data_IF_076860337133
#
_entry.id   IF_076860337133
#
_cell.length_a   1.000
_cell.length_b   1.000
_cell.length_c   1.000
_cell.angle_alpha   90.00
_cell.angle_beta   90.00
_cell.angle_gamma   90.00
#
_symmetry.space_group_name_H-M   'P 1'
#
loop_
_entity.id
_entity.type
_entity.pdbx_description
1 polymer ?
#
# COMPACT_ATOMS: atom_id res chain seq x y z
N UNK A 1 -7.01 -22.48 -0.17
CA UNK A 1 -6.13 -21.26 -0.34
C UNK A 1 -7.20 -19.80 -0.70
N UNK A 2 -8.17 -19.79 -1.79
CA UNK A 2 -8.92 -19.21 -2.43
C UNK A 2 -9.98 -18.51 -0.97
N UNK A 3 -10.53 -19.11 -0.41
CA UNK A 3 -11.19 -18.65 1.04
C UNK A 3 -10.13 -18.09 1.65
N UNK A 4 -9.49 -18.27 1.96
CA UNK A 4 -7.94 -17.56 2.80
C UNK A 4 -7.99 -16.25 2.73
N UNK A 5 -7.66 -16.16 1.21
CA UNK A 5 -7.40 -15.30 0.32
C UNK A 5 -8.46 -13.80 0.65
N UNK A 6 -9.64 -14.91 0.17
CA UNK A 6 -10.67 -14.13 0.36
C UNK A 6 -11.44 -13.04 1.90
N UNK A 7 -11.37 -14.16 2.64
CA UNK A 7 -10.78 -13.85 4.22
C UNK A 7 -10.21 -12.64 4.62
N UNK A 8 -9.12 -12.44 4.19
CA UNK A 8 -7.84 -11.41 4.48
C UNK A 8 -8.07 -10.61 3.58
N UNK A 9 -8.44 -10.62 2.34
CA UNK A 9 -9.27 -9.07 1.75
C UNK A 9 -10.17 -8.36 2.75
N UNK A 10 -11.10 -9.75 2.94
CA UNK A 10 -12.71 -9.03 3.84
C UNK A 10 -11.75 -8.17 5.11
N UNK A 11 -10.93 -8.88 5.65
CA UNK A 11 -10.27 -7.40 6.70
C UNK A 11 -9.55 -6.30 6.72
N UNK A 12 -8.74 -6.76 5.80
CA UNK A 12 -8.10 -5.48 5.07
C UNK A 12 -9.20 -4.21 4.69
N UNK A 13 -9.99 -4.64 3.52
CA UNK A 13 -11.10 -3.66 3.34
C UNK A 13 -11.75 -3.19 5.03
N UNK A 14 -12.22 -4.31 5.76
CA UNK A 14 -13.21 -3.36 6.39
C UNK A 14 -12.17 -2.69 7.84
N UNK A 15 -10.71 -2.66 7.86
CA UNK A 15 -9.63 -2.13 8.70
C UNK A 15 -9.48 -0.62 7.81
N UNK A 16 -9.61 -0.97 6.32
CA UNK A 16 -9.61 0.55 5.74
C UNK A 16 -10.72 1.52 5.88
N UNK A 17 -11.99 0.78 6.37
CA UNK A 17 -13.37 1.53 6.56
C UNK A 17 -13.15 2.48 8.11
N UNK A 18 -12.09 1.24 9.14
CA UNK A 18 -12.21 1.68 10.30
C UNK A 18 -11.25 3.10 10.57
N UNK A 19 -9.97 3.14 9.61
CA UNK A 19 -9.17 4.37 9.79
C UNK A 19 -9.66 5.25 8.61
N UNK A 20 -11.03 5.77 8.26
CA UNK A 20 -11.63 6.07 7.66
C UNK A 20 -11.07 6.24 6.42
N UNK A 21 -10.59 5.37 5.88
CA UNK A 21 -9.90 5.60 4.66
C UNK A 21 -10.99 4.32 3.60
N UNK A 22 -10.70 4.41 2.19
CA UNK A 22 -11.09 3.57 1.26
C UNK A 22 -10.24 2.96 1.06
N UNK A 23 -10.89 1.35 0.81
CA UNK A 23 -10.16 0.38 0.72
C UNK A 23 -9.38 0.61 -0.98
N UNK A 24 -9.94 1.00 -2.12
CA UNK A 24 -9.50 0.91 -2.93
C UNK A 24 -8.18 1.65 -2.83
N UNK A 25 -8.30 2.88 -2.31
CA UNK A 25 -7.23 3.71 -2.60
C UNK A 25 -6.13 3.24 -1.80
N UNK A 26 -6.00 2.19 -0.65
CA UNK A 26 -5.12 1.85 0.08
C UNK A 26 -3.91 1.13 -0.69
N UNK A 27 -4.05 0.59 -1.57
CA UNK A 27 -2.94 -0.83 -2.61
C UNK A 27 -3.07 0.39 -3.56
N UNK A 28 -2.46 1.03 -4.29
CA UNK A 28 -1.74 1.56 -5.65
C UNK A 28 -0.54 0.69 -6.53
N UNK A 29 -1.01 0.26 -7.65
CA UNK A 29 -0.19 -0.34 -8.55
C UNK A 29 0.60 0.68 -9.16
N UNK A 30 1.98 0.36 -9.57
CA UNK A 30 2.73 1.30 -10.51
C UNK A 30 3.54 0.60 -11.27
N UNK A 31 3.95 1.28 -12.57
CA UNK A 31 4.97 0.19 -13.38
C UNK A 31 6.19 0.71 -13.39
N UNK A 32 7.37 -0.11 -13.54
CA UNK A 32 8.79 0.35 -13.28
C UNK A 32 9.35 1.01 -14.43
N UNK A 33 8.32 1.47 -15.58
CA UNK A 33 8.58 2.75 -16.33
C UNK A 33 8.38 4.40 -15.77
N UNK A 34 7.30 4.15 -14.84
CA UNK A 34 6.78 5.49 -14.07
C UNK A 34 8.15 6.58 -13.26
N UNK A 35 9.12 5.82 -13.32
CA UNK A 35 10.42 6.78 -12.85
C UNK A 35 10.53 7.55 -12.46
N UNK A 36 9.45 8.88 -12.99
CA UNK A 36 10.03 9.87 -12.21
C UNK A 36 8.17 11.29 -12.16
N UNK A 37 7.49 10.74 -13.04
CA UNK A 37 6.02 11.22 -13.14
C UNK A 37 5.29 10.58 -11.63
N UNK A 38 5.15 9.63 -11.46
CA UNK A 38 4.97 8.76 -10.17
C UNK A 38 4.96 9.53 -8.90
N UNK A 39 6.42 9.43 -8.38
CA UNK A 39 6.48 10.09 -7.59
C UNK A 39 6.06 11.10 -6.93
N UNK A 40 6.33 12.48 -8.32
CA UNK A 40 5.43 13.36 -8.06
C UNK A 40 3.83 13.38 -7.89
N UNK A 41 3.34 12.43 -8.34
CA UNK A 41 2.10 12.30 -8.21
C UNK A 41 1.07 11.53 -6.75
N UNK A 42 2.56 10.28 -5.97
CA UNK A 42 2.48 10.29 -5.22
C UNK A 42 2.22 10.94 -4.30
N UNK A 43 3.29 12.26 -4.03
CA UNK A 43 3.84 12.71 -3.14
C UNK A 43 2.71 14.14 -3.10
N UNK A 44 1.63 14.68 -3.96
CA UNK A 44 0.91 15.38 -4.45
C UNK A 44 -0.63 14.84 -3.61
N UNK A 45 -0.34 13.74 -3.38
CA UNK A 45 -2.07 13.26 -2.53
C UNK A 45 -1.52 13.04 -0.86
N UNK A 46 -2.27 13.95 -0.48
CA UNK A 46 -2.41 14.59 1.44
C UNK A 46 -3.12 13.18 1.79
N UNK A 47 -2.61 11.87 1.23
CA UNK A 47 -3.24 11.30 1.93
C UNK A 47 -2.46 9.97 3.05
N UNK A 48 -2.72 9.55 4.52
CA UNK A 48 -2.35 9.56 5.67
C UNK A 48 -1.46 8.23 5.20
N UNK A 49 -2.21 7.05 4.69
CA UNK A 49 -1.51 5.96 4.35
C UNK A 49 -1.55 5.22 2.83
N UNK A 50 -0.74 4.50 2.64
CA UNK A 50 -0.41 3.89 1.37
C UNK A 50 0.15 2.78 1.50
N UNK A 51 -0.03 2.07 -0.06
CA UNK A 51 0.85 0.65 -0.08
C UNK A 51 1.20 0.51 -1.32
N UNK A 52 2.17 0.97 -1.80
CA UNK A 52 2.71 0.82 -3.35
C UNK A 52 3.31 -0.48 -3.71
N UNK A 53 3.06 -0.94 -5.14
CA UNK A 53 3.15 -2.31 -5.51
C UNK A 53 4.01 -1.54 -6.76
N UNK A 54 5.68 -1.99 -7.34
CA UNK A 54 5.84 -1.32 -8.52
C UNK A 54 6.09 -2.91 -9.30
N UNK A 55 5.40 -2.97 -10.49
CA UNK A 55 5.83 -4.13 -11.52
C UNK A 55 6.45 -3.98 -12.45
N UNK A 56 6.92 -5.33 -13.22
CA UNK A 56 7.41 -4.95 -14.19
C UNK A 56 6.78 -4.66 -15.13
N UNK A 57 7.21 -3.92 -16.47
CA UNK A 57 6.42 -3.63 -17.49
C UNK A 57 6.50 -5.16 -18.81
N UNK A 58 4.99 -5.50 -18.75
CA UNK A 58 3.83 -6.32 -18.97
C UNK A 58 4.21 -7.77 -18.14
N UNK A 59 4.04 -7.39 -16.73
CA UNK A 59 4.25 -8.49 -15.84
C UNK A 59 2.56 -9.22 -15.35
N UNK A 60 1.89 -10.22 -15.38
CA UNK A 60 0.92 -10.78 -15.01
C UNK A 60 0.42 -9.98 -14.16
N UNK A 61 -0.62 -10.09 -13.78
CA UNK A 61 -1.69 -9.25 -11.96
C UNK A 61 -1.28 -10.42 -11.01
N UNK A 62 -0.79 -12.00 -11.29
CA UNK A 62 -0.54 -13.00 -10.37
C UNK A 62 1.14 -13.07 -10.54
N UNK A 63 1.64 -12.58 -11.48
CA UNK A 63 3.44 -12.33 -11.24
C UNK A 63 4.12 -11.54 -9.66
N UNK A 64 4.89 -12.24 -9.15
CA UNK A 64 5.67 -11.31 -8.41
C UNK A 64 5.94 -10.00 -8.31
N UNK A 65 5.31 -8.96 -7.56
CA UNK A 65 6.13 -7.22 -7.79
C UNK A 65 7.17 -7.23 -7.17
N UNK A 66 7.82 -6.53 -8.40
CA UNK A 66 8.95 -5.74 -8.15
C UNK A 66 9.37 -5.09 -7.34
N UNK A 67 8.73 -4.07 -6.34
CA UNK A 67 8.72 -3.93 -5.20
C UNK A 67 7.72 -3.87 -4.08
N UNK A 68 7.01 -3.93 -3.13
CA UNK A 68 6.07 -3.65 -2.31
C UNK A 68 6.41 -2.91 -1.02
N UNK A 69 6.24 -1.76 -0.53
CA UNK A 69 6.45 -1.07 0.42
C UNK A 69 5.46 0.48 0.38
N UNK A 70 5.96 1.02 1.64
CA UNK A 70 4.94 1.82 2.38
C UNK A 70 5.36 3.35 2.03
N UNK A 71 3.61 3.98 2.07
CA UNK A 71 4.03 5.80 2.00
C UNK A 71 3.15 6.12 2.84
N UNK A 72 3.67 6.99 3.71
CA UNK A 72 3.34 8.02 5.11
C UNK A 72 2.94 9.17 4.58
N UNK A 73 1.96 10.22 4.77
CA UNK A 73 1.85 11.54 4.55
C UNK A 73 2.41 11.64 3.08
N UNK A 74 2.53 11.24 2.09
CA UNK A 74 3.28 11.32 0.62
C UNK A 74 4.92 10.79 0.48
N UNK A 75 5.68 10.08 2.08
CA UNK A 75 6.97 9.80 2.14
C UNK A 75 6.75 8.97 2.20
N UNK A 76 8.04 8.09 0.94
CA UNK A 76 8.19 6.24 0.59
C UNK A 76 8.98 6.12 2.60
N UNK A 77 7.97 5.27 3.20
CA UNK A 77 9.24 5.05 4.82
C UNK A 77 9.32 3.27 4.70
N UNK A 78 9.06 2.75 4.03
CA UNK A 78 9.10 1.33 3.11
C UNK A 78 9.08 0.94 1.91
N UNK A 79 10.44 0.28 1.81
CA UNK A 79 10.75 -0.33 0.38
C UNK A 79 10.92 -1.89 0.56
N UNK A 80 11.13 -2.50 -0.62
CA UNK A 80 12.03 -3.83 -0.68
C UNK A 80 11.01 -5.01 0.41
N UNK A 81 9.74 -4.63 0.32
CA UNK A 81 9.26 -5.77 1.22
C UNK A 81 8.37 -7.20 0.96
N UNK A 82 8.63 -6.99 -0.76
CA UNK A 82 8.96 -8.31 -1.97
C UNK A 82 6.90 -8.88 -1.82
N UNK A 83 6.47 -8.50 -0.57
CA UNK A 83 4.49 -9.02 -1.00
C UNK A 83 3.68 -7.71 -0.32
N UNK A 84 2.52 -7.49 -0.60
CA UNK A 84 1.47 -6.88 -0.01
C UNK A 84 0.96 -7.70 1.36
N UNK A 85 0.68 -8.89 1.85
CA UNK A 85 0.72 -9.27 3.34
C UNK A 85 1.87 -8.21 4.04
N UNK A 86 3.26 -8.55 4.05
CA UNK A 86 4.07 -8.36 4.55
C UNK A 86 3.97 -6.32 4.13
N UNK A 87 3.58 -5.60 3.74
CA UNK A 87 3.60 -4.18 3.62
C UNK A 87 2.09 -3.54 4.49
N UNK A 88 1.03 -4.53 4.68
CA UNK A 88 -0.07 -4.24 5.35
C UNK A 88 0.06 -4.58 6.77
N UNK A 89 1.17 -5.87 7.30
CA UNK A 89 1.42 -5.72 8.56
C UNK A 89 1.98 -4.59 8.91
N UNK A 90 3.15 -4.00 8.38
CA UNK A 90 3.84 -2.89 8.64
C UNK A 90 3.11 -1.86 8.36
N UNK A 91 2.30 -1.63 7.77
CA UNK A 91 1.43 -0.01 7.44
C UNK A 91 0.73 -0.57 9.33
N UNK A 92 -0.01 -1.31 9.45
CA UNK A 92 -0.32 -1.18 10.85
C UNK A 92 0.41 -1.15 11.92
N UNK A 93 1.07 -1.74 11.97
CA UNK A 93 2.71 -1.77 12.80
C UNK A 93 2.93 0.13 13.27
N UNK A 94 2.55 0.59 12.04
CA UNK A 94 3.65 2.01 11.76
C UNK A 94 2.11 3.06 12.59
N UNK A 95 1.01 2.68 12.65
CA UNK A 95 -0.06 3.43 12.56
C UNK A 95 -0.61 3.15 13.82
N UNK A 96 0.10 1.84 14.41
CA UNK A 96 -0.31 1.74 16.00
C UNK A 96 0.40 2.08 16.74
N UNK A 97 2.15 2.57 15.68
CA UNK A 97 2.97 3.22 16.81
C UNK A 97 3.36 4.74 16.84
N UNK A 98 2.61 5.53 15.55
CA UNK A 98 2.64 6.46 15.50
C UNK A 98 1.93 7.40 15.89
N UNK A 99 1.57 8.26 16.62
CA UNK A 99 0.48 9.24 17.76
C UNK A 99 -0.23 9.63 16.47
N UNK A 100 -1.23 9.25 16.73
CA UNK A 100 -2.87 9.94 15.49
C UNK A 100 -2.72 11.23 15.98
N UNK A 101 -2.23 12.12 15.21
CA UNK A 101 -2.99 13.41 15.64
C UNK A 101 -4.23 13.98 15.93
N UNK A 102 -4.74 13.77 17.02
CA UNK A 102 -5.84 13.94 17.78
C UNK A 102 -6.17 15.75 17.21
N UNK A 103 -6.77 15.90 16.70
CA UNK A 103 -7.44 17.57 15.97
C UNK A 103 -8.62 17.46 16.57
#
# INVERSE_FOLDING_TARGET
TYAIDVRRECIIKALCVYLNEEPENLVKEYMDTDGESSEAAVMERKRMCEIFVIRKEGAEPDDEPEDVGVILEGLKVLDELGNIPLAVVMLFALVYVLPQHKT
#
